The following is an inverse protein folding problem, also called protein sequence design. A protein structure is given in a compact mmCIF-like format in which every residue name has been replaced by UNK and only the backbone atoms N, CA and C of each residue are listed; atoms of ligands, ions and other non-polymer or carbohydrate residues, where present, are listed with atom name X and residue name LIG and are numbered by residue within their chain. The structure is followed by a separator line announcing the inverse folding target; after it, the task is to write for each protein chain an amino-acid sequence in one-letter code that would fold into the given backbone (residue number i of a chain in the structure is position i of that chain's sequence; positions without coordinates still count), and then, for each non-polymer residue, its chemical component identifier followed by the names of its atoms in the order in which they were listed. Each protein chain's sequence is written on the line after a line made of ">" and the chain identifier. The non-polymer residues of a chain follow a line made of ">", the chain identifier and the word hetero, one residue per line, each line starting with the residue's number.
data_IF_755150677767
#
_entry.id   IF_755150677767
#
_cell.length_a   1.000
_cell.length_b   1.000
_cell.length_c   1.000
_cell.angle_alpha   90.00
_cell.angle_beta   90.00
_cell.angle_gamma   90.00
#
_symmetry.space_group_name_H-M   'P 1'
#
loop_
_entity.id
_entity.type
_entity.pdbx_description
1 polymer ?
#
# COMPACT_ATOMS: atom_id res chain seq x y z
N UNK A 1 19.52 -4.10 -12.32
CA UNK A 1 18.14 -3.99 -12.12
C UNK A 1 17.36 -3.91 -12.83
N UNK A 2 16.20 -4.46 -13.02
CA UNK A 2 14.97 -4.28 -14.11
C UNK A 2 14.20 -2.73 -13.47
N UNK A 3 14.22 -2.09 -14.26
CA UNK A 3 13.28 -0.71 -13.79
C UNK A 3 11.63 -1.08 -14.27
N UNK A 4 11.73 -1.83 -15.38
CA UNK A 4 10.20 -2.34 -15.91
C UNK A 4 9.07 -3.04 -14.50
N UNK A 5 10.30 -4.02 -14.05
CA UNK A 5 9.50 -4.88 -13.28
C UNK A 5 9.40 -4.14 -11.58
N UNK A 6 10.52 -2.62 -11.38
CA UNK A 6 9.83 -1.94 -10.53
C UNK A 6 8.92 -1.48 -10.50
N UNK A 7 8.53 -0.41 -11.37
CA UNK A 7 7.02 0.33 -12.12
C UNK A 7 5.83 -0.92 -12.01
N UNK A 8 6.30 -1.58 -12.48
CA UNK A 8 4.97 -3.03 -12.01
C UNK A 8 4.54 -3.37 -10.93
N UNK A 9 5.91 -3.69 -9.90
CA UNK A 9 5.48 -3.50 -8.91
C UNK A 9 5.01 -2.62 -7.58
N UNK A 10 5.61 -1.37 -7.70
CA UNK A 10 4.99 0.11 -7.62
C UNK A 10 3.95 0.29 -7.88
N UNK A 11 3.50 0.19 -9.29
CA UNK A 11 1.88 0.09 -9.72
C UNK A 11 0.81 -0.87 -8.58
N UNK A 12 1.20 -2.30 -8.67
CA UNK A 12 0.92 -3.13 -7.40
C UNK A 12 0.31 -2.79 -6.24
N UNK A 13 1.48 -1.85 -5.99
CA UNK A 13 1.68 -1.61 -4.23
C UNK A 13 0.27 -0.19 -4.33
N UNK A 14 0.56 0.73 -5.07
CA UNK A 14 -0.52 1.58 -5.82
C UNK A 14 -1.85 1.43 -5.97
N UNK A 15 -2.36 0.38 -6.48
CA UNK A 15 -3.55 0.04 -6.70
C UNK A 15 -3.87 -0.81 -5.54
N UNK A 16 -2.90 -1.37 -4.79
CA UNK A 16 -3.93 -2.54 -3.62
C UNK A 16 -4.65 -1.89 -2.67
N UNK A 17 -4.73 -0.52 -2.29
CA UNK A 17 -5.70 -0.10 -1.66
C UNK A 17 -6.80 -0.01 -2.04
N UNK A 18 -7.91 -0.22 -3.69
CA UNK A 18 -8.68 -0.20 -4.17
C UNK A 18 -9.18 -1.54 -4.54
N UNK A 19 -7.69 -2.44 -5.46
CA UNK A 19 -7.68 -3.34 -5.79
C UNK A 19 -7.14 -4.59 -4.91
N UNK A 20 -7.75 -4.59 -3.54
CA UNK A 20 -7.09 -5.72 -2.37
C UNK A 20 -7.11 -7.18 -2.87
N UNK A 21 -7.32 -7.53 -3.79
CA UNK A 21 -7.80 -8.97 -4.73
C UNK A 21 -6.51 -9.32 -5.54
N UNK A 22 -5.60 -7.99 -5.98
CA UNK A 22 -4.48 -8.29 -6.52
C UNK A 22 -3.42 -8.86 -5.79
N UNK A 23 -3.74 -8.95 -4.34
CA UNK A 23 -2.58 -9.48 -3.48
C UNK A 23 -3.50 -10.64 -2.41
N UNK A 24 -3.14 -11.84 -2.36
CA UNK A 24 -3.66 -12.64 -1.75
C UNK A 24 -2.99 -12.78 0.03
N UNK A 25 -2.13 -11.74 0.22
CA UNK A 25 -1.75 -12.07 1.98
C UNK A 25 -0.82 -10.86 2.19
N UNK A 26 -0.69 -11.01 3.26
CA UNK A 26 0.45 -9.52 3.75
C UNK A 26 1.40 -9.91 3.52
N UNK A 27 1.66 -11.55 3.96
CA UNK A 27 3.15 -12.08 3.47
C UNK A 27 3.63 -11.62 2.01
N UNK A 28 2.83 -11.94 0.67
CA UNK A 28 3.27 -11.89 -0.31
C UNK A 28 3.12 -10.01 -0.49
N UNK A 29 2.61 -8.78 -0.26
CA UNK A 29 2.52 -7.56 0.14
C UNK A 29 3.88 -7.18 0.38
N UNK A 30 4.13 -7.83 1.52
CA UNK A 30 5.62 -7.55 2.05
C UNK A 30 6.89 -7.78 1.34
N UNK A 31 6.86 -9.02 0.84
CA UNK A 31 7.38 -9.46 -0.07
C UNK A 31 7.75 -8.45 -1.63
N UNK A 32 6.81 -8.04 -1.60
CA UNK A 32 7.05 -6.60 -2.79
C UNK A 32 7.45 -5.62 -2.56
N UNK A 33 6.54 -5.57 -1.37
CA UNK A 33 7.03 -4.06 -0.66
C UNK A 33 8.52 -4.28 -0.20
N UNK A 34 9.22 -5.11 0.25
CA UNK A 34 10.65 -4.92 0.52
C UNK A 34 11.57 -5.08 -0.86
N UNK A 35 10.96 -5.75 -1.95
CA UNK A 35 11.65 -5.60 -3.32
C UNK A 35 11.91 -4.25 -3.82
N UNK A 36 10.46 -4.12 -3.54
CA UNK A 36 10.30 -1.87 -4.43
C UNK A 36 11.48 -1.58 -3.29
N UNK A 37 11.36 -1.66 -2.61
CA UNK A 37 12.42 -0.68 -1.12
C UNK A 37 13.49 -0.77 -1.33
N UNK A 38 14.25 -2.38 -1.49
CA UNK A 38 15.63 -2.22 -2.07
C UNK A 38 16.11 -2.11 -3.38
N UNK A 39 14.95 -2.03 -4.29
CA UNK A 39 15.16 -1.60 -5.54
C UNK A 39 15.22 -0.18 -5.69
N UNK A 40 14.59 1.09 -5.31
CA UNK A 40 14.46 2.16 -4.81
C UNK A 40 16.05 3.00 -4.08
N UNK A 41 16.65 1.95 -3.27
CA UNK A 41 17.75 1.91 -2.31
C UNK A 41 18.59 2.00 -3.45
N UNK A 42 19.08 0.89 -4.35
CA UNK A 42 19.98 0.66 -5.26
C UNK A 42 19.64 1.65 -6.33
N UNK A 43 18.52 2.62 -6.82
CA UNK A 43 18.49 3.68 -8.02
C UNK A 43 19.04 4.87 -6.70
N UNK A 44 18.50 4.96 -5.41
CA UNK A 44 19.20 6.12 -4.45
C UNK A 44 20.28 6.26 -4.37
N UNK A 45 21.05 5.01 -4.45
CA UNK A 45 22.74 4.87 -4.33
C UNK A 45 23.50 4.84 -5.91
N UNK A 46 22.86 4.67 -7.27
CA UNK A 46 23.18 4.55 -8.43
C UNK A 46 23.30 6.18 -8.91
N UNK A 47 22.17 6.48 -8.45
CA UNK A 47 21.93 8.20 -8.84
C UNK A 47 22.74 9.47 -8.03
N UNK A 48 23.31 8.54 -6.86
CA UNK A 48 23.62 9.79 -5.41
C UNK A 48 22.06 10.55 -4.84
N UNK A 49 21.42 10.21 -5.33
CA UNK A 49 20.06 11.13 -5.00
C UNK A 49 20.01 10.56 -3.55
N UNK A 50 19.91 12.43 -3.35
CA UNK A 50 19.28 12.80 -1.61
C UNK A 50 18.27 12.61 -1.64
N UNK A 51 17.19 13.22 -2.65
CA UNK A 51 15.82 13.33 -2.54
C UNK A 51 15.13 12.14 -2.45
N UNK A 52 15.44 10.79 -2.97
CA UNK A 52 15.11 9.63 -3.07
C UNK A 52 15.54 8.55 -1.56
N UNK A 53 16.41 9.43 -0.97
CA UNK A 53 16.89 8.87 0.25
C UNK A 53 16.43 9.59 1.77
N UNK A 54 15.72 10.47 0.94
CA UNK A 54 14.52 11.35 1.87
C UNK A 54 13.13 10.58 1.74
N UNK A 55 13.08 10.22 0.79
CA UNK A 55 11.74 10.01 0.42
C UNK A 55 11.73 8.27 1.03
N UNK A 56 12.74 7.55 1.06
CA UNK A 56 12.93 5.89 1.85
C UNK A 56 12.82 6.27 3.66
N UNK A 57 13.48 7.48 3.83
CA UNK A 57 12.96 7.35 5.23
C UNK A 57 11.30 7.76 5.74
N UNK A 58 10.46 8.17 4.68
CA UNK A 58 9.21 8.33 4.82
C UNK A 58 8.25 7.38 4.81
N UNK A 59 8.79 5.93 4.33
CA UNK A 59 7.69 5.27 4.39
C UNK A 59 7.63 3.98 5.44
N UNK A 60 6.59 3.71 5.89
CA UNK A 60 5.87 3.29 7.00
C UNK A 60 6.25 2.13 7.36
N UNK A 61 6.58 1.62 8.79
CA UNK A 61 6.66 0.39 9.07
C UNK A 61 5.52 -0.82 8.75
N UNK A 62 5.46 -1.61 8.22
CA UNK A 62 4.32 -2.70 8.27
C UNK A 62 4.89 -4.11 8.65
N UNK A 63 3.49 -4.72 9.05
CA UNK A 63 3.94 -6.06 9.20
C UNK A 63 2.81 -6.84 8.57
N UNK A 64 2.91 -8.02 8.33
CA UNK A 64 2.02 -8.96 7.93
C UNK A 64 0.56 -9.30 8.33
N UNK A 65 0.66 -9.37 9.44
CA UNK A 65 -0.83 -9.55 10.37
C UNK A 65 -1.48 -7.64 10.03
N UNK A 66 -0.78 -6.96 10.03
CA UNK A 66 -1.93 -5.60 9.43
C UNK A 66 -1.98 -5.45 8.19
N UNK A 67 -1.59 -5.47 7.17
CA UNK A 67 -2.04 -6.16 6.30
C UNK A 67 -2.84 -7.44 5.88
N UNK A 68 -2.56 -8.11 6.44
CA UNK A 68 -4.07 -9.47 6.70
C UNK A 68 -5.00 -8.98 7.03
N UNK A 69 -5.32 -8.08 7.97
CA UNK A 69 -6.56 -7.91 8.90
C UNK A 69 -6.94 -6.00 7.73
N UNK A 70 -6.02 -5.60 7.22
CA UNK A 70 -6.56 -5.08 6.04
C UNK A 70 -7.31 -5.37 4.57
N UNK A 71 -6.74 -6.49 4.62
CA UNK A 71 -7.29 -7.79 3.22
C UNK A 71 -8.78 -7.94 3.60
N UNK A 72 -8.36 -8.33 5.23
CA UNK A 72 -10.01 -8.59 6.03
C UNK A 72 -10.98 -7.80 5.63
N UNK A 73 -10.66 -6.31 6.31
CA UNK A 73 -11.85 -5.71 6.32
C UNK A 73 -12.65 -5.02 5.46
N UNK A 74 -11.13 -4.85 4.31
CA UNK A 74 -12.30 -4.24 3.26
C UNK A 74 -12.76 -5.36 2.27
N UNK A 75 -12.55 -6.48 2.60
CA UNK A 75 -13.42 -7.57 1.97
C UNK A 75 -14.59 -8.04 2.72
N UNK A 76 -14.39 -7.57 4.25
CA UNK A 76 -15.68 -7.63 4.86
C UNK A 76 -16.72 -6.30 5.24
N UNK A 77 -16.11 -5.17 4.34
CA UNK A 77 -16.89 -4.18 3.98
C UNK A 77 -17.40 -4.44 2.76
N UNK A 78 -16.98 -5.26 1.74
CA UNK A 78 -18.33 -5.72 0.61
C UNK A 78 -18.81 -6.52 0.52
N UNK A 79 -18.69 -7.69 2.04
CA UNK A 79 -19.42 -8.60 2.24
C UNK A 79 -20.72 -8.20 3.03
N UNK A 80 -20.47 -7.09 3.56
CA UNK A 80 -21.31 -6.11 4.11
C UNK A 80 -22.76 -5.27 3.40
N UNK A 81 -21.68 -4.69 2.46
CA UNK A 81 -22.28 -3.72 1.30
C UNK A 81 -23.05 -4.69 0.96
N UNK A 82 -22.97 -6.07 0.22
CA UNK A 82 -23.70 -6.85 -0.52
C UNK A 82 -24.73 -7.54 0.66
N UNK A 83 -24.53 -7.49 1.48
CA UNK A 83 -25.68 -7.80 2.44
C UNK A 83 -26.74 -6.47 2.63
N UNK A 84 -26.42 -5.42 2.78
CA UNK A 84 -27.04 -3.99 2.61
C UNK A 84 -27.91 -3.54 1.68
N UNK A 85 -27.41 -4.37 0.63
CA UNK A 85 -28.08 -3.89 -0.97
C UNK A 85 -28.84 -5.51 -0.81
N UNK A 86 -28.84 -6.49 -0.78
CA UNK A 86 -29.48 -7.86 -0.91
C UNK A 86 -30.69 -7.93 0.53
N UNK A 87 -30.46 -6.97 1.73
CA UNK A 87 -31.48 -7.37 3.36
C UNK A 87 -31.73 -6.00 3.33
N UNK A 88 -32.69 -5.92 2.66
CA UNK A 88 -34.42 -5.19 3.46
C UNK A 88 -34.00 -6.37 3.84
N UNK A 89 -34.76 -7.00 5.47
CA UNK A 89 -34.77 -8.02 6.53
C UNK A 89 -33.37 -8.26 6.86
N UNK A 90 -32.54 -8.34 8.27
CA UNK A 90 -32.61 -9.01 9.03
C UNK A 90 -32.21 -8.11 10.42
N UNK A 91 -33.21 -8.48 10.91
CA UNK A 91 -33.37 -7.63 12.41
C UNK A 91 -32.00 -8.72 13.14
N UNK A 92 -31.21 -8.15 14.39
CA UNK A 92 -30.10 -8.78 15.24
C UNK A 92 -29.50 -9.58 14.77
N UNK A 93 -28.19 -8.52 13.99
CA UNK A 93 -26.56 -8.93 14.22
C UNK A 93 -26.06 -7.59 14.65
N UNK A 94 -26.30 -7.64 16.32
CA UNK A 94 -25.75 -7.00 16.85
C UNK A 94 -24.20 -7.62 17.36
N UNK A 95 -23.70 -7.40 16.67
CA UNK A 95 -22.15 -7.78 17.16
C UNK A 95 -20.74 -7.18 16.97
N UNK A 96 -20.56 -6.18 17.37
CA UNK A 96 -18.53 -6.04 17.50
C UNK A 96 -17.70 -6.01 16.28
N UNK A 97 -17.47 -4.68 16.18
CA UNK A 97 -15.53 -4.34 15.82
C UNK A 97 -15.24 -3.04 16.30
N UNK A 98 -15.35 -3.45 17.58
CA UNK A 98 -14.60 -2.03 18.88
C UNK A 98 -13.55 -1.86 18.59
N UNK A 99 -13.26 -1.41 17.59
CA UNK A 99 -11.82 -0.79 17.06
C UNK A 99 -11.43 0.61 15.99
N UNK A 100 -12.17 1.33 16.82
CA UNK A 100 -12.25 2.77 15.65
C UNK A 100 -10.82 2.86 15.21
N UNK A 101 -9.51 2.99 15.99
CA UNK A 101 -8.37 3.29 15.64
C UNK A 101 -7.28 2.48 15.00
N UNK A 102 -7.15 1.01 15.30
CA UNK A 102 -6.58 0.36 14.18
C UNK A 102 -6.44 0.48 12.63
N UNK A 103 -8.14 -0.25 11.97
CA UNK A 103 -8.02 -0.15 10.56
C UNK A 103 -7.92 1.53 10.24
N UNK A 104 -7.71 2.65 10.46
CA UNK A 104 -7.77 3.90 9.95
C UNK A 104 -6.46 4.44 10.37
N UNK A 105 -5.50 3.26 11.20
CA UNK A 105 -4.11 3.87 11.28
C UNK A 105 -3.51 3.00 10.21
N UNK A 106 -3.96 1.62 9.85
CA UNK A 106 -3.58 0.82 8.49
C UNK A 106 -3.67 1.09 7.48
N UNK A 107 -5.18 1.80 7.24
CA UNK A 107 -5.13 2.92 5.95
C UNK A 107 -4.28 3.58 5.96
N UNK A 108 -4.42 4.27 6.69
CA UNK A 108 -3.71 5.36 6.84
C UNK A 108 -1.78 5.14 6.12
N UNK A 109 -1.57 4.19 6.65
CA UNK A 109 0.00 3.92 6.06
C UNK A 109 0.51 3.21 5.02
N UNK A 110 -1.26 2.48 4.56
CA UNK A 110 -1.07 2.02 3.55
C UNK A 110 -1.24 3.09 2.25
N UNK A 111 -2.09 4.13 2.56
CA UNK A 111 -2.33 5.32 1.56
C UNK A 111 -0.84 6.06 1.60
N UNK A 112 -0.49 5.95 2.05
CA UNK A 112 1.37 7.02 2.27
C UNK A 112 1.50 6.11 1.75
N UNK A 113 1.97 4.77 1.64
CA UNK A 113 3.32 3.87 0.39
C UNK A 113 2.28 4.05 -0.54
N UNK A 114 1.53 3.71 -1.11
CA UNK A 114 0.75 4.53 -2.45
C UNK A 114 1.27 5.89 -2.96
N UNK A 115 1.13 6.93 -2.05
CA UNK A 115 1.88 8.56 -2.37
C UNK A 115 3.17 8.32 -2.61
N UNK A 116 3.85 7.71 -1.30
CA UNK A 116 5.47 8.05 -1.64
C UNK A 116 6.31 7.25 -2.82
N UNK A 117 5.37 5.85 -3.28
CA UNK A 117 5.60 5.00 -4.29
C UNK A 117 5.55 6.15 -5.72
N UNK A 118 4.35 7.05 -5.51
CA UNK A 118 4.06 7.72 -7.32
C UNK A 118 4.88 8.88 -6.90
N UNK A 119 5.35 9.40 -5.87
CA UNK A 119 6.30 10.57 -5.93
C UNK A 119 7.88 9.62 -6.62
N UNK A 120 8.17 8.79 -6.41
CA UNK A 120 9.16 8.01 -6.54
C UNK A 120 9.03 7.83 -8.09
N UNK A 121 8.27 6.77 -8.50
CA UNK A 121 8.01 6.59 -9.95
C UNK A 121 8.42 7.98 -10.87
N UNK A 122 7.35 8.90 -10.46
CA UNK A 122 7.70 10.54 -11.18
C UNK A 122 9.02 10.72 -11.04
N UNK A 123 10.20 10.80 -10.30
CA UNK A 123 11.14 11.18 -10.28
C UNK A 123 12.54 9.76 -11.05
N UNK A 124 11.95 8.22 -10.81
CA UNK A 124 12.25 7.51 -11.38
C UNK A 124 12.05 8.05 -12.77
N UNK A 125 11.17 8.22 -13.44
CA UNK A 125 10.72 8.33 -15.17
C UNK A 125 11.30 9.62 -15.34
N UNK A 126 11.49 10.57 -14.54
CA UNK A 126 12.26 11.95 -14.54
C UNK A 126 13.37 12.97 -13.70
N UNK A 127 14.31 12.14 -14.12
CA UNK A 127 15.35 12.45 -12.87
C UNK A 127 15.30 14.21 -12.57
N UNK A 128 15.31 14.82 -13.60
CA UNK A 128 14.91 16.41 -13.02
C UNK A 128 14.14 17.14 -12.49
N UNK A 129 13.38 16.03 -12.05
CA UNK A 129 12.63 16.66 -10.79
C UNK A 129 13.43 16.25 -9.44
N UNK A 130 14.52 15.47 -9.27
CA UNK A 130 14.96 15.12 -8.20
C UNK A 130 15.53 16.64 -7.57
N UNK A 131 15.76 17.65 -8.25
CA UNK A 131 16.40 18.67 -8.18
C UNK A 131 15.11 20.10 -7.97
N UNK A 132 13.85 19.40 -8.20
CA UNK A 132 12.56 20.56 -8.21
C UNK A 132 11.84 20.42 -6.74
N UNK A 133 11.61 19.29 -6.58
CA UNK A 133 10.93 18.35 -5.21
C UNK A 133 11.60 18.62 -3.96
#
# INVERSE_FOLDING_TARGET
>A
MNIELLKESLNLLNDFPEHIYYINSGAEYLSIYKRCLKDIEQIAQERGSAYIKGKLKEYPTLTSKEVDEYIRLKSDDKSLLSLFFERIYIENIICLFRTGSFPHSIKKKICKVANINQEIFRVIEKPILETIL
#
